data_IF_900516384860
#
_entry.id   IF_900516384860
#
_cell.length_a   1.000
_cell.length_b   1.000
_cell.length_c   1.000
_cell.angle_alpha   90.00
_cell.angle_beta   90.00
_cell.angle_gamma   90.00
#
_symmetry.space_group_name_H-M   'P 1'
#
loop_
_entity.id
_entity.type
_entity.pdbx_description
1 polymer ?
#
# COMPACT_ATOMS: atom_id res chain seq x y z
N UNK A 1 -36.50 13.94 0.53
CA UNK A 1 -35.94 14.19 0.73
C UNK A 1 -34.81 13.39 1.65
N UNK A 2 -35.22 13.07 2.32
CA UNK A 2 -34.21 12.53 2.88
C UNK A 2 -33.82 10.75 2.91
N UNK A 3 -34.48 10.77 1.92
CA UNK A 3 -33.95 9.09 1.29
C UNK A 3 -32.46 9.33 0.78
N UNK A 4 -32.59 10.42 0.38
CA UNK A 4 -30.48 10.54 -0.13
C UNK A 4 -30.00 9.88 1.30
N UNK A 5 -29.75 9.90 2.71
CA UNK A 5 -29.50 9.92 3.50
C UNK A 5 -28.80 8.82 3.30
N UNK A 6 -29.36 7.54 3.10
CA UNK A 6 -29.51 5.91 3.56
C UNK A 6 -28.57 5.79 2.33
N UNK A 7 -28.64 6.31 1.19
CA UNK A 7 -27.70 5.90 0.10
C UNK A 7 -26.32 6.32 0.26
N UNK A 8 -26.38 7.75 0.85
CA UNK A 8 -24.47 7.80 1.26
C UNK A 8 -23.93 7.01 2.21
N UNK A 9 -24.75 6.14 3.33
CA UNK A 9 -23.92 5.57 3.98
C UNK A 9 -23.69 4.37 3.59
N UNK A 10 -24.71 3.68 2.55
CA UNK A 10 -24.37 2.36 2.02
C UNK A 10 -23.24 2.95 1.03
N UNK A 11 -23.25 3.76 0.63
CA UNK A 11 -22.19 3.73 -0.12
C UNK A 11 -20.68 3.94 0.45
N UNK A 12 -20.48 4.90 1.30
CA UNK A 12 -19.46 4.97 2.54
C UNK A 12 -19.24 3.49 2.74
N UNK A 13 -19.91 2.42 3.27
CA UNK A 13 -19.21 0.78 3.92
C UNK A 13 -18.82 0.69 2.63
N UNK A 14 -19.23 0.58 1.94
CA UNK A 14 -19.15 -0.38 -0.04
C UNK A 14 -17.32 0.08 0.34
N UNK A 15 -17.59 0.79 0.14
CA UNK A 15 -16.33 2.11 -0.33
C UNK A 15 -15.08 1.55 0.85
N UNK A 16 -15.20 1.67 1.86
CA UNK A 16 -13.95 0.87 3.03
C UNK A 16 -14.05 -0.73 3.32
N UNK A 17 -14.85 -1.64 2.95
CA UNK A 17 -14.50 -2.75 2.59
C UNK A 17 -13.76 -3.64 1.40
N UNK A 18 -12.69 -4.04 1.93
CA UNK A 18 -11.52 -4.98 1.81
C UNK A 18 -11.72 -6.22 1.98
N UNK A 19 -11.48 -7.49 1.58
CA UNK A 19 -11.07 -8.67 1.75
C UNK A 19 -10.43 -9.04 2.56
N UNK A 20 -10.12 -10.33 3.36
CA UNK A 20 -9.50 -10.76 4.70
C UNK A 20 -7.35 -10.83 3.61
N UNK A 21 -7.77 -11.59 2.57
CA UNK A 21 -7.02 -11.63 1.89
C UNK A 21 -6.00 -10.43 1.29
N UNK A 22 -6.90 -9.45 0.97
CA UNK A 22 -6.15 -8.49 0.14
C UNK A 22 -5.55 -7.34 1.16
N UNK A 23 -6.20 -7.57 2.44
CA UNK A 23 -5.64 -6.54 3.33
C UNK A 23 -4.09 -7.24 3.90
N UNK A 24 -4.28 -8.33 4.00
CA UNK A 24 -3.39 -8.79 4.48
C UNK A 24 -2.01 -8.78 3.61
N UNK A 25 -2.19 -8.94 2.35
CA UNK A 25 -1.17 -8.56 0.96
C UNK A 25 -0.77 -7.07 1.27
N UNK A 26 -1.91 -6.14 1.41
CA UNK A 26 -1.40 -4.71 1.56
C UNK A 26 -0.24 -4.69 2.64
N UNK A 27 -0.77 -4.92 3.56
CA UNK A 27 0.18 -5.55 5.10
C UNK A 27 1.68 -5.43 4.84
N UNK A 28 1.45 -6.90 4.36
CA UNK A 28 2.89 -7.59 3.66
C UNK A 28 3.63 -6.23 2.94
N UNK A 29 3.12 -5.64 1.72
CA UNK A 29 3.51 -4.66 1.39
C UNK A 29 4.25 -3.45 1.72
N UNK A 30 3.23 -3.12 2.42
CA UNK A 30 3.89 -1.98 3.29
C UNK A 30 4.92 -2.19 4.62
N UNK A 31 4.80 -3.18 4.59
CA UNK A 31 6.72 -3.48 5.49
C UNK A 31 7.72 -3.67 4.78
N UNK A 32 8.50 -2.64 5.20
CA UNK A 32 10.14 -2.76 4.31
C UNK A 32 10.94 -3.73 4.59
N UNK A 33 11.16 -4.80 5.20
CA UNK A 33 11.18 -6.38 5.35
C UNK A 33 11.39 -6.67 4.00
N UNK A 34 10.22 -6.35 3.70
CA UNK A 34 9.80 -7.60 2.94
C UNK A 34 10.26 -7.32 1.45
N UNK A 35 10.54 -6.09 1.36
CA UNK A 35 11.48 -5.78 -0.09
C UNK A 35 12.86 -5.70 0.42
N UNK A 36 13.59 -5.76 -1.10
CA UNK A 36 14.88 -5.63 -1.06
C UNK A 36 15.28 -5.00 -2.40
N UNK A 37 16.49 -4.67 -2.31
CA UNK A 37 17.59 -4.48 -3.99
C UNK A 37 18.26 -5.34 -4.23
N UNK A 38 18.20 -5.88 -5.25
CA UNK A 38 19.45 -6.60 -6.11
C UNK A 38 20.02 -5.62 -7.06
N UNK A 39 21.49 -5.75 -6.99
CA UNK A 39 22.25 -4.88 -8.16
C UNK A 39 22.64 -6.32 -9.53
N UNK A 40 22.05 -5.41 -10.57
CA UNK A 40 22.15 -6.65 -11.74
C UNK A 40 23.67 -6.51 -12.33
N UNK A 41 23.86 -7.47 -13.13
CA UNK A 41 25.18 -7.30 -13.93
C UNK A 41 25.48 -6.00 -14.63
N UNK A 42 24.29 -5.27 -15.28
CA UNK A 42 24.47 -4.38 -15.80
C UNK A 42 24.63 -3.26 -14.91
N UNK A 43 24.67 -3.56 -13.61
CA UNK A 43 24.49 -2.45 -12.91
C UNK A 43 23.79 -1.83 -12.75
N UNK A 44 22.67 -1.61 -13.09
CA UNK A 44 21.27 -1.14 -12.05
C UNK A 44 20.57 -2.14 -11.25
N UNK A 45 19.94 -1.33 -10.01
CA UNK A 45 19.81 -1.47 -9.17
C UNK A 45 17.75 -2.03 -9.28
N UNK A 46 17.41 -3.05 -8.74
CA UNK A 46 16.03 -4.10 -8.99
C UNK A 46 15.19 -4.17 -7.72
N UNK A 47 14.25 -3.35 -7.54
CA UNK A 47 13.17 -3.53 -5.95
C UNK A 47 12.52 -4.94 -6.43
N UNK A 48 12.78 -5.57 -5.04
CA UNK A 48 12.06 -7.16 -5.63
C UNK A 48 11.52 -6.71 -3.74
N UNK A 49 10.53 -7.55 -4.14
CA UNK A 49 9.31 -7.71 -3.16
C UNK A 49 9.15 -9.53 -2.36
N UNK A 50 8.72 -9.52 -1.22
CA UNK A 50 7.94 -10.86 -1.34
C UNK A 50 6.14 -10.54 -1.38
N UNK A 51 5.44 -12.07 -1.21
CA UNK A 51 4.29 -11.84 -1.27
C UNK A 51 4.02 -12.96 -0.37
N UNK A 52 2.74 -12.79 0.64
CA UNK A 52 2.30 -13.36 1.96
C UNK A 52 1.92 -14.93 1.73
N UNK A 53 1.46 -15.25 0.03
CA UNK A 53 1.57 -17.23 -0.14
C UNK A 53 2.16 -17.28 -0.56
N UNK A 54 3.53 -16.57 -1.14
CA UNK A 54 5.05 -16.78 -1.56
C UNK A 54 5.93 -16.23 -0.75
N UNK A 55 6.29 -16.76 0.50
CA UNK A 55 7.03 -15.76 1.31
C UNK A 55 8.47 -16.10 1.19
N UNK A 56 9.06 -17.14 0.67
CA UNK A 56 10.23 -17.16 -0.12
C UNK A 56 10.73 -16.54 -1.33
N UNK A 57 9.97 -16.40 -2.19
CA UNK A 57 10.21 -16.06 -3.92
C UNK A 57 9.93 -14.55 -3.67
N UNK A 58 10.73 -13.88 -4.74
CA UNK A 58 11.01 -12.30 -4.85
C UNK A 58 10.82 -12.23 -6.25
N UNK A 59 9.85 -11.16 -5.87
CA UNK A 59 9.73 -11.14 -7.20
C UNK A 59 9.88 -9.34 -7.77
N UNK A 60 10.47 -9.00 -8.80
CA UNK A 60 10.75 -8.02 -9.18
C UNK A 60 9.88 -7.22 -9.11
N UNK A 61 9.94 -5.57 -8.90
CA UNK A 61 9.15 -4.59 -9.33
C UNK A 61 9.39 -3.35 -10.36
N UNK A 62 10.58 -3.19 -10.09
CA UNK A 62 10.93 -1.65 -10.88
C UNK A 62 12.55 -1.52 -10.83
N UNK A 63 13.36 -0.94 -12.09
CA UNK A 63 14.55 -0.53 -12.06
C UNK A 63 14.81 0.28 -12.33
N UNK A 64 16.16 0.75 -11.38
CA UNK A 64 16.83 1.91 -11.32
C UNK A 64 17.97 2.15 -11.75
N UNK A 65 18.42 3.06 -12.29
CA UNK A 65 20.22 3.57 -12.56
C UNK A 65 20.90 3.97 -10.99
N UNK A 66 20.27 3.92 -9.94
CA UNK A 66 21.28 4.43 -8.83
C UNK A 66 20.31 3.36 -7.72
N UNK A 67 20.78 3.53 -6.88
CA UNK A 67 21.08 2.51 -5.65
C UNK A 67 19.72 3.87 -4.73
N UNK A 68 20.23 5.08 -5.11
CA UNK A 68 18.77 6.15 -4.02
C UNK A 68 17.66 5.99 -4.60
N UNK A 69 17.58 6.03 -6.30
CA UNK A 69 16.27 5.86 -6.93
C UNK A 69 15.41 4.24 -6.73
N UNK A 70 16.48 3.49 -6.56
CA UNK A 70 15.69 2.21 -6.05
C UNK A 70 15.30 2.57 -4.62
N UNK A 71 15.90 3.07 -3.41
CA UNK A 71 15.31 2.94 -2.28
C UNK A 71 14.18 4.25 -2.44
N UNK A 72 14.03 4.79 -2.85
CA UNK A 72 12.83 6.04 -2.96
C UNK A 72 11.72 5.19 -3.96
N UNK A 73 12.15 4.26 -4.81
CA UNK A 73 11.06 3.70 -5.29
C UNK A 73 10.04 2.54 -4.19
N UNK A 74 10.94 2.00 -3.53
CA UNK A 74 10.73 1.22 -2.25
C UNK A 74 9.69 1.94 -1.56
N UNK A 75 10.22 3.36 -1.02
CA UNK A 75 9.71 3.89 -0.29
C UNK A 75 7.85 4.75 -0.43
N UNK A 76 8.47 4.58 -2.09
CA UNK A 76 7.27 5.39 -2.32
C UNK A 76 6.07 3.90 -2.27
N UNK A 77 6.43 2.83 -2.72
CA UNK A 77 5.41 1.78 -2.79
C UNK A 77 4.85 1.02 -1.43
N UNK A 78 5.67 1.88 -0.47
CA UNK A 78 5.21 1.40 0.92
C UNK A 78 4.38 2.19 1.57
N UNK A 79 4.80 3.57 1.10
CA UNK A 79 3.44 5.01 1.36
C UNK A 79 2.55 4.60 0.51
N UNK A 80 2.21 4.16 -0.92
CA UNK A 80 1.41 4.15 -0.98
C UNK A 80 0.16 2.64 -0.46
N UNK A 81 0.44 1.49 0.22
CA UNK A 81 -0.01 0.39 0.51
C UNK A 81 -0.66 0.93 1.69
N UNK A 82 0.43 1.77 2.56
CA UNK A 82 0.01 2.31 3.74
C UNK A 82 -1.49 3.23 3.68
N UNK A 83 -1.21 4.06 2.48
CA UNK A 83 -2.44 5.17 2.89
C UNK A 83 -3.48 4.37 2.21
N UNK A 84 -3.37 3.21 1.06
CA UNK A 84 -4.84 2.19 0.92
C UNK A 84 -5.17 1.78 2.11
N UNK A 85 -4.24 0.87 3.16
CA UNK A 85 -5.20 0.32 4.39
C UNK A 85 -5.59 1.74 5.12
N UNK A 86 -5.24 2.76 5.06
CA UNK A 86 -5.70 4.19 6.09
C UNK A 86 -7.12 4.13 5.78
N UNK A 87 -6.95 3.89 4.20
CA UNK A 87 -8.42 4.40 3.61
C UNK A 87 -9.55 3.17 3.84
N UNK A 88 -9.26 2.13 4.29
CA UNK A 88 -10.26 1.06 4.48
C UNK A 88 -10.62 1.09 5.52
N UNK A 89 -9.73 2.05 7.02
CA UNK A 89 -10.65 2.39 7.80
C UNK A 89 -11.97 3.42 8.14
N UNK A 90 -12.04 3.59 6.97
CA UNK A 90 -13.24 4.99 6.85
C UNK A 90 -12.61 5.96 6.83
N UNK A 91 -13.87 6.83 7.19
CA UNK A 91 -13.50 8.48 7.49
C UNK A 91 -13.05 8.81 9.15
N UNK A 92 -11.97 9.23 9.11
CA UNK A 92 -11.40 9.73 10.43
C UNK A 92 -11.49 11.38 10.58
N UNK A 93 -12.38 11.90 11.92
CA UNK A 93 -11.73 13.40 12.40
C UNK A 93 -10.54 13.31 12.37
N UNK A 94 -10.05 14.26 11.30
CA UNK A 94 -8.61 14.92 11.29
C UNK A 94 -8.48 16.38 12.48
N UNK A 95 -9.72 16.80 12.25
CA UNK A 95 -9.63 18.12 13.10
C UNK A 95 -11.11 18.89 13.73
N UNK A 96 -10.85 19.02 15.38
CA UNK A 96 -12.77 19.85 15.42
C UNK A 96 -12.09 21.36 16.07
N UNK A 97 -13.07 21.98 15.87
CA UNK A 97 -13.11 23.21 16.58
C UNK A 97 -14.05 23.94 17.46
N UNK A 98 -13.63 24.04 18.39
CA UNK A 98 -14.25 24.97 19.28
C UNK A 98 -14.69 26.01 18.90
N UNK A 99 -16.09 26.68 18.68
CA UNK A 99 -16.58 28.00 18.89
C UNK A 99 -17.65 28.71 19.98
#
# INVERSE_FOLDING_TARGET
>A
MTYLYYKTSTWASDSTKIDEKTKQQWEHLSTKSNWRITQLPNGYYQTEVTYPDKPDQWTDVTRRETLEGAEKAIDGSIDHFTKKLEATKGPKVVKTFNE
#
